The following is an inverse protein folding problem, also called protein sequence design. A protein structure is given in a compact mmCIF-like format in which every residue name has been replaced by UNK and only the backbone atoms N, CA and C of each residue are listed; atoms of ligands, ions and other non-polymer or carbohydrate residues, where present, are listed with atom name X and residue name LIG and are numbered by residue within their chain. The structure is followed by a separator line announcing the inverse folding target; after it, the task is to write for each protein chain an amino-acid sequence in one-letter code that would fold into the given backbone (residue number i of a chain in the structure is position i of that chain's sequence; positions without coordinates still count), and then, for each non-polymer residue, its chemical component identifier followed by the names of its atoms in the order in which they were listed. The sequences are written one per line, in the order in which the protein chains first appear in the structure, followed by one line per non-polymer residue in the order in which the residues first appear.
data_IF_662828305878
#
_entry.id   IF_662828305878
#
_cell.length_a   1.000
_cell.length_b   1.000
_cell.length_c   1.000
_cell.angle_alpha   90.00
_cell.angle_beta   90.00
_cell.angle_gamma   90.00
#
_symmetry.space_group_name_H-M   'P 1'
#
loop_
_entity.id
_entity.type
_entity.pdbx_description
1 polymer ?
#
# COMPACT_ATOMS: atom_id res chain seq x y z
N UNK A 1 -5.84 -26.26 11.58
CA UNK A 1 -6.52 -26.91 12.80
C UNK A 1 -7.02 -25.25 13.52
N UNK A 2 -8.37 -24.85 13.86
CA UNK A 2 -9.25 -23.66 13.42
C UNK A 2 -9.61 -23.55 15.05
N UNK A 3 -9.23 -24.47 15.84
CA UNK A 3 -9.82 -25.17 17.43
C UNK A 3 -8.67 -25.15 18.42
N UNK A 4 -7.72 -25.22 18.16
CA UNK A 4 -6.46 -25.42 19.24
C UNK A 4 -6.29 -26.35 20.18
N UNK A 5 -7.17 -27.65 19.62
CA UNK A 5 -6.66 -29.22 20.27
C UNK A 5 -6.07 -29.99 19.48
N UNK A 6 -4.91 -30.38 20.12
CA UNK A 6 -4.02 -30.92 18.74
C UNK A 6 -4.90 -32.39 18.47
N UNK A 7 -4.64 -32.65 17.25
CA UNK A 7 -5.11 -33.87 17.02
C UNK A 7 -4.69 -35.17 17.32
N UNK A 8 -5.38 -36.25 18.46
CA UNK A 8 -4.77 -37.07 18.34
C UNK A 8 -4.39 -38.36 17.89
N UNK A 9 -4.28 -38.02 16.72
CA UNK A 9 -4.06 -39.05 15.25
C UNK A 9 -3.06 -37.44 14.66
N UNK A 10 -1.79 -37.85 14.50
CA UNK A 10 -0.83 -37.60 13.73
C UNK A 10 -0.66 -37.01 13.19
N UNK A 11 0.37 -36.03 13.16
CA UNK A 11 1.13 -34.68 12.50
C UNK A 11 0.29 -34.52 11.23
N UNK A 12 -0.68 -33.65 11.27
CA UNK A 12 -1.22 -33.02 9.42
C UNK A 12 -0.49 -31.59 9.60
N UNK A 13 0.28 -32.16 7.86
CA UNK A 13 1.40 -31.04 7.58
C UNK A 13 1.02 -30.83 6.17
N UNK A 14 0.18 -31.21 5.33
CA UNK A 14 -0.39 -30.58 3.75
C UNK A 14 -0.34 -29.20 3.84
N UNK A 15 0.59 -28.33 3.19
CA UNK A 15 -0.33 -27.47 2.60
C UNK A 15 -0.35 -27.05 1.02
N UNK A 16 -1.36 -26.35 0.67
CA UNK A 16 -1.33 -25.93 -0.84
C UNK A 16 -1.42 -24.55 -1.18
N UNK A 17 -0.89 -23.88 -2.11
CA UNK A 17 -0.97 -22.90 -2.85
C UNK A 17 -2.33 -22.49 -3.86
N UNK A 18 -3.41 -21.86 -3.10
CA UNK A 18 -4.32 -21.51 -4.04
C UNK A 18 -4.52 -20.15 -4.75
N UNK A 19 -4.97 -19.76 -5.88
CA UNK A 19 -5.43 -18.80 -6.81
C UNK A 19 -7.11 -19.07 -6.86
N UNK A 20 -7.27 -18.03 -5.79
CA UNK A 20 -8.68 -18.02 -6.50
C UNK A 20 -9.11 -16.14 -6.61
N UNK A 21 -10.64 -15.87 -7.38
CA UNK A 21 -11.01 -14.59 -7.75
C UNK A 21 -12.33 -14.07 -7.12
N UNK A 22 -12.07 -13.22 -5.84
CA UNK A 22 -13.17 -12.72 -5.76
C UNK A 22 -13.21 -10.97 -6.16
N UNK A 23 -14.33 -10.74 -6.20
CA UNK A 23 -14.65 -9.42 -7.24
C UNK A 23 -13.86 -8.88 -8.05
N UNK A 24 -13.48 -9.77 -8.98
CA UNK A 24 -12.18 -9.65 -9.79
C UNK A 24 -11.08 -9.20 -9.47
N UNK A 25 -10.87 -9.61 -8.47
CA UNK A 25 -9.12 -9.24 -7.46
C UNK A 25 -8.65 -11.03 -7.52
N UNK A 26 -7.91 -11.32 -7.95
CA UNK A 26 -7.22 -12.88 -7.88
C UNK A 26 -6.25 -12.45 -6.54
N UNK A 27 -6.43 -13.73 -6.53
CA UNK A 27 -5.21 -14.05 -4.88
C UNK A 27 -4.54 -14.99 -4.79
N UNK A 28 -3.82 -14.92 -4.57
CA UNK A 28 -2.62 -16.59 -4.07
C UNK A 28 -2.44 -16.84 -2.85
N UNK A 29 -2.97 -17.51 -2.01
CA UNK A 29 -2.57 -17.94 -0.27
C UNK A 29 -2.41 -19.53 -0.61
N UNK A 30 -1.73 -19.64 0.57
CA UNK A 30 -1.52 -20.83 1.58
C UNK A 30 -2.14 -21.13 2.21
N UNK A 31 -3.23 -22.39 2.18
CA UNK A 31 -4.01 -22.90 2.92
C UNK A 31 -3.68 -24.31 3.58
N UNK A 32 -4.23 -24.70 4.91
CA UNK A 32 -4.03 -25.81 5.76
C UNK A 32 -4.90 -26.83 4.95
N UNK A 33 -4.32 -28.45 4.33
CA UNK A 33 -5.32 -29.40 4.00
C UNK A 33 -5.62 -29.78 5.46
N UNK A 34 -7.02 -29.90 5.05
CA UNK A 34 -7.93 -30.58 6.43
C UNK A 34 -9.48 -30.69 5.51
N UNK A 35 -10.24 -31.96 6.32
CA UNK A 35 -11.51 -32.10 6.06
C UNK A 35 -12.30 -30.87 6.39
N UNK A 36 -12.82 -29.87 5.84
CA UNK A 36 -13.74 -28.64 6.32
C UNK A 36 -15.15 -28.89 5.90
N UNK A 37 -15.71 -30.40 6.15
CA UNK A 37 -16.96 -30.67 5.65
C UNK A 37 -17.77 -30.19 4.51
N UNK A 38 -18.57 -29.01 4.92
CA UNK A 38 -19.45 -28.37 3.62
C UNK A 38 -18.48 -27.45 3.08
N UNK A 39 -17.32 -26.78 3.43
CA UNK A 39 -16.77 -25.50 2.51
C UNK A 39 -15.75 -26.44 2.00
N UNK A 40 -15.20 -25.41 1.29
CA UNK A 40 -14.33 -25.86 0.12
C UNK A 40 -13.10 -24.78 0.31
N UNK A 41 -12.83 -24.05 1.12
CA UNK A 41 -11.99 -23.28 1.62
C UNK A 41 -12.81 -22.27 2.85
N UNK A 42 -11.95 -22.40 3.57
CA UNK A 42 -11.78 -21.27 4.78
C UNK A 42 -10.74 -19.68 4.69
N UNK A 43 -11.57 -18.78 4.99
CA UNK A 43 -10.24 -17.52 5.03
C UNK A 43 -9.83 -16.98 6.28
N UNK A 44 -9.41 -17.55 7.04
CA UNK A 44 -8.87 -17.03 8.21
C UNK A 44 -8.31 -15.39 8.64
N UNK A 45 -7.85 -15.26 9.98
CA UNK A 45 -7.60 -13.87 10.07
C UNK A 45 -6.75 -13.33 9.66
N UNK A 46 -5.44 -14.93 9.25
CA UNK A 46 -4.07 -14.23 8.70
C UNK A 46 -4.59 -13.27 7.27
N UNK A 47 -5.44 -13.91 6.36
CA UNK A 47 -6.00 -13.12 4.86
C UNK A 47 -6.90 -12.05 5.70
N UNK A 48 -7.66 -12.22 6.31
CA UNK A 48 -8.30 -10.75 6.96
C UNK A 48 -7.14 -9.35 6.92
N UNK A 49 -5.98 -9.79 8.01
CA UNK A 49 -5.44 -8.86 7.90
C UNK A 49 -4.44 -8.56 7.29
N UNK A 50 -3.81 -9.54 6.66
CA UNK A 50 -3.34 -9.40 4.93
C UNK A 50 -4.15 -8.09 4.10
N UNK A 51 -5.37 -8.50 3.65
CA UNK A 51 -6.25 -7.81 2.55
C UNK A 51 -6.58 -6.60 3.46
N UNK A 52 -6.99 -6.73 4.71
CA UNK A 52 -7.94 -5.30 5.69
C UNK A 52 -9.31 -5.31 5.04
N UNK A 53 -10.58 -6.28 4.38
CA UNK A 53 -11.12 -6.04 3.26
C UNK A 53 -11.75 -4.91 4.48
N UNK A 54 -13.31 -5.28 4.28
CA UNK A 54 -14.45 -3.73 4.35
C UNK A 54 -15.23 -5.39 4.69
N UNK A 55 -15.89 -5.57 6.44
CA UNK A 55 -16.55 -6.63 6.15
C UNK A 55 -18.09 -6.07 6.61
N UNK A 56 -19.11 -6.04 5.91
CA UNK A 56 -20.75 -5.45 6.02
C UNK A 56 -21.41 -7.06 6.69
N UNK A 57 -21.14 -7.24 8.13
CA UNK A 57 -21.90 -8.27 8.50
C UNK A 57 -23.25 -8.39 8.32
N UNK A 58 -23.86 -7.24 8.59
CA UNK A 58 -25.51 -7.37 8.00
C UNK A 58 -25.90 -7.91 6.52
N UNK A 59 -25.01 -7.79 5.64
CA UNK A 59 -25.51 -7.92 4.26
C UNK A 59 -24.57 -9.44 3.64
N UNK A 60 -23.78 -9.87 5.13
CA UNK A 60 -22.46 -10.97 4.96
C UNK A 60 -22.08 -10.39 3.27
N UNK A 61 -21.53 -8.72 3.29
CA UNK A 61 -20.69 -9.02 2.11
C UNK A 61 -19.37 -8.55 2.29
N UNK A 62 -18.11 -8.75 1.27
CA UNK A 62 -16.90 -8.30 1.48
C UNK A 62 -16.01 -7.59 0.90
N UNK A 63 -15.79 -6.51 0.77
CA UNK A 63 -15.57 -5.21 -0.01
C UNK A 63 -13.92 -4.53 -0.16
N UNK A 64 -13.40 -4.51 -0.94
CA UNK A 64 -12.04 -3.86 -1.00
C UNK A 64 -11.92 -2.39 -0.59
N UNK A 65 -11.12 -1.73 -0.36
CA UNK A 65 -11.35 -0.29 -0.68
C UNK A 65 -11.17 -0.30 -2.07
N UNK A 66 -10.85 0.50 -3.00
CA UNK A 66 -10.13 0.77 -4.24
C UNK A 66 -8.84 1.63 -3.60
N UNK A 67 -7.66 1.52 -3.86
CA UNK A 67 -6.95 1.94 -3.49
C UNK A 67 -7.37 3.84 -3.94
N UNK A 68 -7.96 4.31 -3.42
CA UNK A 68 -7.81 5.83 -3.74
C UNK A 68 -6.24 6.50 -4.76
N UNK A 69 -6.36 6.25 -6.09
CA UNK A 69 -5.76 6.79 -6.75
C UNK A 69 -5.04 8.34 -6.46
N UNK A 70 -6.02 8.95 -5.38
CA UNK A 70 -5.68 10.38 -4.65
C UNK A 70 -4.42 10.64 -4.10
N UNK A 71 -3.67 9.44 -4.04
CA UNK A 71 -1.91 9.91 -3.78
C UNK A 71 -1.09 9.44 -4.62
N UNK A 72 -1.79 9.25 -6.01
CA UNK A 72 -0.68 9.05 -7.35
C UNK A 72 -1.25 10.31 -7.76
N UNK A 73 -1.52 11.43 -7.37
CA UNK A 73 -1.08 12.83 -7.28
C UNK A 73 -0.48 13.62 -7.10
N UNK A 74 0.84 13.13 -6.72
CA UNK A 74 2.07 13.56 -6.03
C UNK A 74 3.00 13.95 -7.39
N UNK A 75 2.81 14.89 -7.91
CA UNK A 75 3.66 15.16 -9.22
C UNK A 75 2.97 14.66 -10.05
N UNK A 76 1.73 15.70 -10.40
CA UNK A 76 1.52 16.06 -11.74
C UNK A 76 2.06 17.92 -11.60
N UNK A 77 2.68 18.25 -12.18
CA UNK A 77 3.18 19.35 -13.04
C UNK A 77 2.47 20.54 -12.00
N UNK A 78 3.22 20.90 -10.65
CA UNK A 78 2.48 22.15 -9.74
C UNK A 78 2.35 23.17 -11.13
N UNK A 79 1.26 23.82 -11.25
CA UNK A 79 0.95 25.59 -11.61
C UNK A 79 1.77 25.87 -11.00
N UNK A 80 2.73 26.78 -11.76
CA UNK A 80 3.89 27.68 -10.96
C UNK A 80 3.04 28.70 -10.64
N UNK A 81 2.71 28.79 -9.25
CA UNK A 81 1.76 30.19 -8.84
C UNK A 81 2.43 31.79 -9.13
N UNK A 82 1.46 32.14 -9.76
CA UNK A 82 2.10 33.41 -10.64
C UNK A 82 2.59 34.51 -9.71
N UNK A 83 2.06 34.71 -8.60
CA UNK A 83 3.17 35.05 -7.33
C UNK A 83 4.34 34.40 -6.23
N UNK A 84 5.07 33.77 -7.28
CA UNK A 84 6.17 33.39 -6.09
C UNK A 84 7.22 34.15 -4.97
N UNK A 85 6.79 36.00 -4.89
CA UNK A 85 6.76 36.27 -3.55
C UNK A 85 5.92 36.56 -2.68
N UNK A 86 4.75 35.65 -2.86
CA UNK A 86 3.86 36.21 -2.03
C UNK A 86 4.25 35.20 -0.24
N UNK A 87 4.70 35.89 0.79
CA UNK A 87 5.05 35.33 1.62
C UNK A 87 6.65 34.57 1.98
N UNK A 88 7.17 35.01 0.80
CA UNK A 88 9.18 35.61 1.07
C UNK A 88 8.94 36.50 1.89
N UNK A 89 10.58 36.97 2.92
CA UNK A 89 10.71 37.70 3.18
C UNK A 89 11.36 38.91 2.24
N UNK A 90 11.16 40.06 2.35
CA UNK A 90 11.79 40.99 1.51
C UNK A 90 13.63 41.08 1.08
N UNK A 91 13.92 40.84 1.73
CA UNK A 91 15.45 40.46 2.19
C UNK A 91 15.58 39.51 1.21
N UNK A 92 14.74 38.58 0.68
CA UNK A 92 15.38 37.38 -0.07
C UNK A 92 14.84 37.52 -1.26
N UNK A 93 14.14 38.35 -1.64
CA UNK A 93 13.96 38.90 -2.64
C UNK A 93 14.79 39.22 -4.29
N UNK A 94 15.81 39.48 -3.44
CA UNK A 94 17.55 39.21 -4.66
C UNK A 94 17.68 38.03 -5.24
N UNK A 95 16.88 36.88 -4.21
CA UNK A 95 16.79 35.55 -5.09
C UNK A 95 15.84 35.09 -5.86
N UNK A 96 14.84 35.85 -6.12
CA UNK A 96 13.53 35.31 -6.56
C UNK A 96 13.45 33.92 -7.78
N UNK A 97 14.84 34.25 -8.33
CA UNK A 97 15.46 33.38 -9.33
C UNK A 97 15.32 31.67 -9.18
N UNK A 98 15.48 31.27 -7.71
CA UNK A 98 15.28 30.26 -6.67
C UNK A 98 14.37 29.89 -7.00
N UNK A 99 13.41 30.46 -6.35
CA UNK A 99 11.75 30.10 -6.43
C UNK A 99 10.84 29.93 -7.62
N UNK A 100 11.83 30.41 -9.13
CA UNK A 100 11.51 30.22 -10.04
C UNK A 100 11.51 28.37 -10.62
N UNK A 101 10.43 28.35 -11.29
CA UNK A 101 10.41 26.68 -11.94
C UNK A 101 11.89 26.51 -12.90
N UNK A 102 12.55 27.12 -13.28
CA UNK A 102 13.95 27.12 -14.31
C UNK A 102 15.09 26.56 -13.37
N UNK A 103 15.29 26.98 -12.22
CA UNK A 103 15.83 26.31 -11.09
C UNK A 103 15.38 25.23 -10.01
N UNK A 104 14.35 25.27 -9.80
CA UNK A 104 13.89 24.16 -9.52
C UNK A 104 13.96 22.34 -9.69
N UNK A 105 14.06 22.14 -10.57
CA UNK A 105 14.43 21.34 -11.60
C UNK A 105 15.47 21.06 -11.57
N UNK A 106 16.59 21.32 -11.17
CA UNK A 106 18.14 21.34 -11.31
C UNK A 106 18.60 21.04 -10.15
N UNK A 107 19.26 20.15 -10.02
CA UNK A 107 20.18 19.89 -8.74
C UNK A 107 21.38 20.80 -8.28
N UNK A 108 21.54 21.55 -7.45
CA UNK A 108 22.63 22.17 -7.24
C UNK A 108 23.95 21.36 -7.24
N UNK A 109 24.92 22.29 -7.99
CA UNK A 109 26.53 21.45 -8.27
C UNK A 109 26.96 20.64 -7.22
N UNK A 110 27.29 19.62 -6.96
CA UNK A 110 28.13 18.52 -6.10
C UNK A 110 29.17 19.22 -5.54
N UNK A 111 29.05 18.86 -4.09
CA UNK A 111 29.94 20.33 -2.69
C UNK A 111 31.18 19.38 -1.88
N UNK A 112 32.03 19.67 -2.00
CA UNK A 112 33.02 18.66 -1.48
C UNK A 112 32.84 18.20 0.02
N UNK A 113 30.97 18.30 0.75
CA UNK A 113 31.02 17.89 2.16
C UNK A 113 29.80 17.26 1.48
N UNK A 114 29.63 16.84 0.18
CA UNK A 114 28.05 15.78 -0.12
C UNK A 114 28.62 14.20 0.67
N UNK A 115 27.40 13.79 1.42
CA UNK A 115 27.68 12.61 2.07
C UNK A 115 27.28 11.41 1.02
N UNK A 116 28.41 10.57 0.37
CA UNK A 116 27.80 9.33 -0.69
C UNK A 116 26.94 8.22 0.39
N UNK A 117 25.98 8.02 -0.22
CA UNK A 117 24.95 6.81 0.36
C UNK A 117 25.52 5.67 -0.03
N UNK A 118 25.98 4.75 0.58
CA UNK A 118 26.54 3.32 0.67
C UNK A 118 25.52 2.32 1.11
#
# INVERSE_FOLDING_TARGET
MLDGLSPQAGKIWKKAMLTFTYNGKRMMETFLICNTGTHLAILGLKWLDAHNPEIDWNQRTITFPHASLEHIAIAKEEEADPNPLEGVPSEYHQYTKVFGEEEFNKLPPHQHYDIGIE
#
